data_IF_613743362007
#
_entry.id   IF_613743362007
#
_cell.length_a   1.000
_cell.length_b   1.000
_cell.length_c   1.000
_cell.angle_alpha   90.00
_cell.angle_beta   90.00
_cell.angle_gamma   90.00
#
_symmetry.space_group_name_H-M   'P 1'
#
loop_
_entity.id
_entity.type
_entity.pdbx_description
1 polymer ?
#
# COMPACT_ATOMS: atom_id res chain seq x y z
N UNK A 1 64.58 -39.78 -45.03
CA UNK A 1 64.33 -38.03 -44.90
C UNK A 1 62.72 -38.74 -43.52
N UNK A 2 63.66 -38.90 -42.02
CA UNK A 2 62.55 -39.58 -41.13
C UNK A 2 61.25 -39.04 -40.50
N UNK A 3 60.20 -39.56 -41.09
CA UNK A 3 59.05 -38.67 -40.36
C UNK A 3 58.64 -38.66 -38.88
N UNK A 4 59.72 -38.39 -37.91
CA UNK A 4 59.31 -38.46 -36.51
C UNK A 4 57.47 -38.18 -36.18
N UNK A 5 57.31 -39.64 -35.87
CA UNK A 5 55.58 -39.60 -35.61
C UNK A 5 55.05 -38.61 -33.91
N UNK A 6 55.13 -37.81 -33.57
CA UNK A 6 54.66 -37.60 -32.26
C UNK A 6 53.34 -38.47 -32.07
N UNK A 7 53.73 -39.56 -31.07
CA UNK A 7 52.92 -40.38 -30.36
C UNK A 7 52.38 -39.01 -29.36
N UNK A 8 50.80 -38.46 -29.43
CA UNK A 8 50.37 -38.09 -28.26
C UNK A 8 50.27 -39.56 -27.20
N UNK A 9 49.76 -39.12 -25.75
CA UNK A 9 49.80 -39.62 -24.62
C UNK A 9 48.13 -40.27 -24.73
N UNK A 10 47.87 -41.09 -25.11
CA UNK A 10 46.36 -41.70 -24.59
C UNK A 10 45.93 -41.07 -23.49
N UNK A 11 44.98 -40.36 -23.56
CA UNK A 11 44.35 -39.77 -22.20
C UNK A 11 43.87 -41.12 -21.29
N UNK A 12 43.76 -41.05 -20.37
CA UNK A 12 43.04 -42.52 -19.53
C UNK A 12 41.93 -42.12 -19.18
N UNK A 13 41.15 -42.78 -19.46
CA UNK A 13 39.80 -42.73 -19.77
C UNK A 13 39.86 -43.24 -17.75
N UNK A 14 39.51 -42.63 -17.37
CA UNK A 14 39.40 -42.53 -15.74
C UNK A 14 37.22 -42.60 -15.27
N UNK A 15 37.17 -44.21 -15.78
CA UNK A 15 35.75 -44.61 -15.59
C UNK A 15 35.44 -44.08 -13.88
N UNK A 16 34.11 -43.17 -13.68
CA UNK A 16 33.35 -43.21 -12.52
C UNK A 16 32.94 -44.36 -11.73
N UNK A 17 33.57 -44.61 -10.44
CA UNK A 17 33.04 -46.02 -9.82
C UNK A 17 30.96 -45.31 -9.74
N UNK A 18 30.62 -46.55 -9.61
CA UNK A 18 29.01 -46.81 -9.07
C UNK A 18 28.65 -46.02 -8.07
N UNK A 19 29.65 -46.19 -7.05
CA UNK A 19 29.81 -45.90 -5.51
C UNK A 19 29.50 -44.32 -5.42
N UNK A 20 30.75 -43.30 -6.58
CA UNK A 20 30.91 -41.97 -6.90
C UNK A 20 29.35 -41.36 -7.40
N UNK A 21 28.83 -41.91 -8.51
CA UNK A 21 27.89 -41.48 -8.65
C UNK A 21 26.77 -41.53 -7.53
N UNK A 22 26.60 -42.87 -6.75
CA UNK A 22 25.62 -42.41 -5.60
C UNK A 22 25.66 -41.57 -4.64
N UNK A 23 26.80 -41.25 -4.50
CA UNK A 23 27.40 -40.02 -3.26
C UNK A 23 27.24 -38.63 -4.24
N UNK A 24 27.04 -38.80 -5.26
CA UNK A 24 27.08 -37.32 -5.92
C UNK A 24 25.33 -36.84 -5.91
N UNK A 25 24.90 -38.09 -6.23
CA UNK A 25 23.56 -38.04 -6.49
C UNK A 25 22.43 -37.54 -5.07
N UNK A 26 23.22 -38.38 -4.15
CA UNK A 26 22.12 -37.95 -2.47
C UNK A 26 22.72 -36.76 -2.33
N UNK A 27 24.23 -36.16 -2.00
CA UNK A 27 24.56 -34.71 -1.60
C UNK A 27 23.78 -34.12 -2.24
N UNK A 28 23.75 -33.72 -4.08
CA UNK A 28 23.14 -32.75 -5.02
C UNK A 28 21.34 -32.60 -4.38
N UNK A 29 21.14 -34.29 -3.95
CA UNK A 29 19.80 -34.17 -3.24
C UNK A 29 19.40 -32.82 -2.08
N UNK A 30 20.07 -33.44 -1.13
CA UNK A 30 20.00 -32.50 0.15
C UNK A 30 20.62 -31.20 -0.57
N UNK A 31 21.32 -30.67 -1.25
CA UNK A 31 22.16 -29.50 -1.13
C UNK A 31 20.81 -28.99 -2.77
N UNK A 32 19.99 -29.37 -2.95
CA UNK A 32 18.45 -28.49 -3.93
C UNK A 32 17.66 -28.52 -3.05
N UNK A 33 17.36 -29.51 -2.15
CA UNK A 33 16.49 -29.52 -1.04
C UNK A 33 16.29 -28.67 -0.17
N UNK A 34 17.30 -28.10 0.12
CA UNK A 34 17.67 -26.72 1.05
C UNK A 34 17.75 -25.71 0.37
N UNK A 35 18.34 -25.43 -1.13
CA UNK A 35 17.92 -24.62 -2.39
C UNK A 35 16.22 -23.91 -2.41
N UNK A 36 15.55 -25.02 -2.33
CA UNK A 36 14.37 -25.11 -2.83
C UNK A 36 13.58 -24.32 -1.58
N UNK A 37 13.89 -24.28 -0.13
CA UNK A 37 13.34 -23.90 1.09
C UNK A 37 13.93 -22.20 0.85
N UNK A 38 15.14 -21.85 0.54
CA UNK A 38 15.55 -20.70 0.36
C UNK A 38 14.86 -19.72 -0.91
N UNK A 39 14.21 -20.28 -2.12
CA UNK A 39 14.06 -20.00 -2.78
C UNK A 39 12.81 -19.80 -2.53
N UNK A 40 11.51 -20.63 -2.11
CA UNK A 40 10.51 -20.36 -1.90
C UNK A 40 9.87 -19.16 -0.54
N UNK A 41 10.89 -18.96 -0.01
CA UNK A 41 10.75 -18.22 1.22
C UNK A 41 11.04 -16.69 0.65
N UNK A 42 11.84 -16.69 -0.08
CA UNK A 42 12.11 -16.04 -1.46
C UNK A 42 11.54 -14.72 -1.94
N UNK A 43 10.69 -15.58 -2.77
CA UNK A 43 9.71 -15.40 -3.56
C UNK A 43 8.37 -15.20 -2.62
N UNK A 44 8.14 -15.44 -1.49
CA UNK A 44 7.32 -15.64 -0.57
C UNK A 44 7.17 -14.00 0.06
N UNK A 45 8.60 -13.55 0.18
CA UNK A 45 8.55 -11.98 0.89
C UNK A 45 8.31 -11.11 -0.16
N UNK A 46 8.89 -11.41 -1.22
CA UNK A 46 9.05 -10.56 -2.34
C UNK A 46 7.53 -10.33 -2.54
N UNK A 47 6.38 -11.11 -2.79
CA UNK A 47 5.37 -10.93 -2.71
C UNK A 47 4.27 -10.82 -1.94
N UNK A 48 5.02 -10.80 -0.63
CA UNK A 48 4.70 -9.81 0.65
C UNK A 48 5.03 -7.79 0.48
N UNK A 49 5.95 -8.05 -0.04
CA UNK A 49 6.78 -6.97 -0.02
C UNK A 49 6.06 -5.97 -1.04
N UNK A 50 5.56 -6.39 -2.40
CA UNK A 50 4.92 -5.91 -3.08
C UNK A 50 3.22 -5.83 -2.87
N UNK A 51 2.75 -6.59 -1.81
CA UNK A 51 1.42 -5.87 -1.33
C UNK A 51 1.51 -4.82 -0.85
N UNK A 52 2.09 -5.17 0.64
CA UNK A 52 2.33 -3.92 1.44
C UNK A 52 2.66 -2.70 0.22
N UNK A 53 3.71 -2.21 -0.30
CA UNK A 53 4.27 -1.42 -0.83
C UNK A 53 3.31 -0.86 -1.67
N UNK A 54 2.65 -1.43 -2.58
CA UNK A 54 1.16 -1.11 -3.73
C UNK A 54 -0.24 -0.48 -2.33
N UNK A 55 -0.32 -1.09 -1.08
CA UNK A 55 -1.11 -0.82 -0.29
C UNK A 55 -0.85 0.28 0.08
N UNK A 56 0.39 0.64 0.62
CA UNK A 56 0.76 1.93 1.14
C UNK A 56 0.68 3.24 0.31
N UNK A 57 0.87 3.18 -1.16
CA UNK A 57 1.16 4.06 -1.96
C UNK A 57 -0.44 4.52 -2.41
N UNK A 58 -1.37 3.34 -2.50
CA UNK A 58 -3.01 3.74 -2.81
C UNK A 58 -3.46 4.64 -1.33
N UNK A 59 -2.73 4.05 -0.02
CA UNK A 59 -3.56 4.88 1.31
C UNK A 59 -2.71 6.53 0.94
N UNK A 60 -1.64 6.92 0.64
CA UNK A 60 -0.69 7.93 0.35
C UNK A 60 -1.85 9.09 -0.22
N UNK A 61 -1.70 8.11 -1.34
CA UNK A 61 -2.47 8.73 -3.25
C UNK A 61 -3.83 9.18 -2.51
N UNK A 62 -4.62 8.29 -1.72
CA UNK A 62 -6.29 8.96 -1.42
C UNK A 62 -5.81 9.93 -0.44
N UNK A 63 -5.54 9.77 0.34
CA UNK A 63 -5.10 10.72 1.73
C UNK A 63 -4.70 12.45 0.94
N UNK A 64 -3.62 12.52 0.34
CA UNK A 64 -3.06 13.51 -0.51
C UNK A 64 -4.14 14.13 -1.54
N UNK A 65 -5.17 13.08 -2.17
CA UNK A 65 -6.17 13.90 -2.57
C UNK A 65 -7.31 14.29 -2.00
N UNK A 66 -7.62 13.70 -0.81
CA UNK A 66 -8.55 13.98 -0.01
C UNK A 66 -8.30 15.35 0.61
N UNK A 67 -6.83 15.85 1.24
CA UNK A 67 -6.88 16.65 1.72
C UNK A 67 -6.67 18.23 1.15
N UNK A 68 -6.01 17.39 -0.26
CA UNK A 68 -5.79 18.99 -1.38
C UNK A 68 -7.70 19.09 -1.91
N UNK A 69 -8.44 18.52 -1.59
CA UNK A 69 -10.04 18.92 -2.06
C UNK A 69 -10.56 19.25 -0.81
N UNK A 70 -10.06 18.95 0.75
CA UNK A 70 -10.84 19.80 1.52
C UNK A 70 -10.13 21.21 1.74
N UNK A 71 -8.86 21.56 1.30
CA UNK A 71 -8.61 22.77 1.11
C UNK A 71 -9.99 23.89 0.31
N UNK A 72 -10.23 23.15 -0.32
CA UNK A 72 -11.22 23.91 -1.83
C UNK A 72 -12.71 23.87 -1.47
N UNK A 73 -12.99 23.91 -0.18
CA UNK A 73 -14.00 23.90 0.28
C UNK A 73 -14.53 24.94 0.37
N UNK A 74 -15.62 25.15 -0.26
CA UNK A 74 -16.37 27.22 -0.22
C UNK A 74 -16.70 27.83 0.79
N UNK A 75 -16.04 28.82 1.02
CA UNK A 75 -16.68 29.30 1.76
C UNK A 75 -17.87 30.21 1.26
N UNK A 76 -18.63 31.16 2.60
CA UNK A 76 -18.23 31.70 4.01
C UNK A 76 -19.72 30.39 4.57
N UNK A 77 -20.19 29.54 3.69
CA UNK A 77 -21.49 28.76 4.11
C UNK A 77 -20.81 27.80 4.36
N UNK A 78 -21.11 27.47 6.05
CA UNK A 78 -20.35 25.99 6.77
C UNK A 78 -22.24 24.97 5.93
N UNK A 79 -23.13 25.46 5.47
CA UNK A 79 -23.78 24.65 4.65
C UNK A 79 -23.36 23.87 3.63
N UNK A 80 -22.09 24.31 3.12
CA UNK A 80 -21.60 23.17 2.15
C UNK A 80 -20.80 22.27 2.82
N UNK A 81 -20.71 21.61 3.66
CA UNK A 81 -20.58 20.63 4.28
C UNK A 81 -21.64 20.13 5.30
N UNK A 82 -21.77 18.79 4.89
CA UNK A 82 -23.47 18.20 5.30
C UNK A 82 -22.85 18.25 6.46
N UNK A 83 -24.37 17.92 7.56
CA UNK A 83 -23.97 18.10 8.95
C UNK A 83 -23.62 16.73 9.85
N UNK A 84 -23.52 15.32 8.94
CA UNK A 84 -23.43 14.59 9.39
C UNK A 84 -21.55 13.81 8.95
N UNK A 85 -21.38 14.84 8.01
CA UNK A 85 -19.62 15.05 8.08
C UNK A 85 -18.69 14.45 9.30
N UNK A 86 -19.39 15.39 10.36
CA UNK A 86 -18.02 15.39 11.43
C UNK A 86 -18.29 14.01 12.21
N UNK A 87 -16.83 13.40 12.68
CA UNK A 87 -17.35 12.21 13.28
C UNK A 87 -17.54 11.05 12.76
N UNK A 88 -17.99 10.81 11.52
CA UNK A 88 -18.31 9.73 10.78
C UNK A 88 -17.47 8.94 9.54
N UNK A 89 -17.75 8.11 9.11
CA UNK A 89 -17.29 7.60 8.07
C UNK A 89 -16.87 8.19 6.32
N UNK A 90 -17.62 9.16 6.51
CA UNK A 90 -18.68 9.73 5.02
C UNK A 90 -18.27 11.50 5.06
N UNK A 91 -17.94 11.73 4.46
CA UNK A 91 -17.76 13.46 4.21
C UNK A 91 -18.34 13.81 2.98
N UNK A 92 -18.84 14.82 2.76
CA UNK A 92 -19.78 15.56 1.93
C UNK A 92 -19.77 16.85 2.17
N UNK A 93 -19.23 17.59 0.96
CA UNK A 93 -19.03 19.47 1.01
C UNK A 93 -18.55 19.71 -0.67
N UNK A 94 -19.25 20.65 -0.88
CA UNK A 94 -18.91 21.59 -1.87
C UNK A 94 -17.88 22.26 -2.19
N UNK A 95 -17.12 22.26 -3.23
CA UNK A 95 -16.02 23.04 -3.47
C UNK A 95 -16.40 24.33 -3.84
N UNK A 96 -15.01 25.35 -4.16
CA UNK A 96 -15.53 26.43 -4.53
C UNK A 96 -16.02 26.77 -5.68
N UNK A 97 -16.31 26.26 -6.32
CA UNK A 97 -16.81 26.10 -7.78
C UNK A 97 -18.12 25.11 -7.62
N UNK A 98 -18.95 25.23 -6.87
CA UNK A 98 -19.77 24.54 -6.36
C UNK A 98 -20.38 23.22 -6.79
N UNK A 99 -19.09 22.12 -6.87
CA UNK A 99 -19.11 20.96 -7.32
C UNK A 99 -19.40 19.88 -6.32
N UNK A 100 -19.97 19.23 -5.77
CA UNK A 100 -20.34 18.65 -4.78
C UNK A 100 -19.30 17.12 -4.48
N UNK A 101 -18.80 16.78 -3.60
CA UNK A 101 -17.51 16.24 -3.17
C UNK A 101 -18.21 15.51 -1.88
N UNK A 102 -18.06 14.17 -2.09
CA UNK A 102 -18.20 13.07 -1.33
C UNK A 102 -17.32 11.66 -1.33
N UNK A 103 -16.63 11.61 0.14
CA UNK A 103 -15.84 10.28 0.31
C UNK A 103 -16.83 9.59 1.45
N UNK A 104 -16.78 8.34 0.87
CA UNK A 104 -17.38 7.29 2.11
C UNK A 104 -17.01 5.55 1.90
N UNK A 105 -16.31 5.34 2.87
CA UNK A 105 -16.58 4.19 3.05
C UNK A 105 -17.52 3.19 3.23
N UNK A 106 -16.85 1.94 1.92
CA UNK A 106 -17.83 0.83 1.37
C UNK A 106 -17.48 -0.59 1.79
N UNK A 107 -17.50 -0.99 2.52
CA UNK A 107 -16.71 -2.18 3.37
C UNK A 107 -15.01 -1.89 3.23
N UNK A 108 -14.79 -2.46 2.80
CA UNK A 108 -13.25 -1.84 2.65
C UNK A 108 -12.35 -1.28 1.32
N UNK A 109 -13.38 -0.68 0.74
CA UNK A 109 -13.06 0.38 -0.33
C UNK A 109 -13.31 1.59 -0.18
N UNK A 110 -12.49 2.64 -0.29
CA UNK A 110 -12.55 4.45 -0.28
C UNK A 110 -12.92 4.58 -1.30
N UNK A 111 -14.38 5.25 -1.42
CA UNK A 111 -15.23 5.74 -2.62
C UNK A 111 -15.03 7.60 -2.61
N UNK A 112 -14.94 8.28 -3.55
CA UNK A 112 -15.08 9.38 -3.90
C UNK A 112 -16.56 9.85 -4.91
N UNK A 113 -17.50 10.24 -4.88
CA UNK A 113 -18.23 10.28 -5.59
C UNK A 113 -18.76 9.07 -5.59
N UNK A 114 -18.79 7.88 -5.20
CA UNK A 114 -19.48 6.52 -5.66
C UNK A 114 -18.04 6.04 -6.65
N UNK A 115 -17.37 6.46 -7.02
CA UNK A 115 -16.12 6.07 -7.83
C UNK A 115 -14.89 5.43 -6.39
N UNK A 116 -14.65 4.36 -7.07
CA UNK A 116 -13.18 3.91 -5.90
C UNK A 116 -12.03 4.60 -6.05
N UNK A 117 -11.25 4.83 -5.07
CA UNK A 117 -10.46 5.58 -5.16
C UNK A 117 -9.08 4.76 -4.23
N UNK A 118 -9.48 4.26 -3.53
CA UNK A 118 -8.40 3.05 -2.67
C UNK A 118 -8.75 1.79 -2.12
N UNK A 119 -8.61 0.93 -2.09
CA UNK A 119 -8.59 -0.34 -1.41
C UNK A 119 -7.78 -0.80 -0.36
N UNK A 120 -8.62 -1.83 0.71
CA UNK A 120 -8.12 -2.36 2.05
C UNK A 120 -8.16 -1.54 2.94
N UNK A 121 -9.23 -0.01 2.41
CA UNK A 121 -9.22 1.14 3.59
C UNK A 121 -9.95 0.34 5.05
N UNK A 122 -9.71 0.67 6.04
CA UNK A 122 -10.70 0.04 6.88
C UNK A 122 -10.41 1.32 8.22
N UNK A 123 -11.75 1.36 8.62
CA UNK A 123 -11.44 3.06 9.70
C UNK A 123 -11.72 4.09 9.37
N UNK A 124 -11.91 4.77 7.92
CA UNK A 124 -12.09 5.80 7.25
C UNK A 124 -12.91 7.00 8.79
N UNK A 125 -12.62 7.56 9.10
CA UNK A 125 -13.38 8.67 9.79
C UNK A 125 -12.63 9.90 9.56
N UNK A 126 -13.74 11.26 9.53
CA UNK A 126 -13.12 12.34 9.48
C UNK A 126 -13.76 13.06 11.39
N UNK A 127 -12.62 13.96 11.38
CA UNK A 127 -12.58 14.96 12.40
C UNK A 127 -12.96 16.33 12.15
N UNK A 128 -14.25 17.04 12.71
CA UNK A 128 -13.96 18.56 12.65
C UNK A 128 -13.59 18.99 14.09
N UNK A 129 -12.81 20.04 13.86
CA UNK A 129 -12.34 20.83 15.21
C UNK A 129 -12.04 22.30 14.66
N UNK A 130 -12.59 22.52 16.26
CA UNK A 130 -12.20 24.01 16.33
C UNK A 130 -10.99 24.92 16.12
N UNK A 131 -11.54 26.12 16.41
CA UNK A 131 -9.55 26.67 16.15
C UNK A 131 -8.44 26.33 17.62
N UNK A 132 -9.06 26.31 18.48
CA UNK A 132 -8.54 25.80 19.94
C UNK A 132 -8.27 24.22 19.65
N UNK A 133 -8.42 23.13 18.13
CA UNK A 133 -8.23 21.95 18.15
C UNK A 133 -9.26 20.87 18.94
N UNK A 134 -10.16 21.38 19.50
CA UNK A 134 -10.78 20.26 20.14
C UNK A 134 -12.37 20.11 19.03
N UNK A 135 -12.77 18.54 18.89
CA UNK A 135 -13.30 18.34 18.55
C UNK A 135 -15.12 18.85 18.64
N UNK A 136 -15.50 19.26 16.95
CA UNK A 136 -17.09 19.77 17.20
C UNK A 136 -17.65 19.07 16.37
N UNK A 137 -19.21 19.30 16.59
CA UNK A 137 -20.30 18.58 15.25
C UNK A 137 -21.05 20.13 15.22
N UNK A 138 -20.81 21.57 15.71
CA UNK A 138 -21.11 22.44 15.28
C UNK A 138 -20.43 23.06 14.44
N UNK A 139 -21.02 23.04 12.84
CA UNK A 139 -20.51 23.64 11.60
C UNK A 139 -19.70 24.76 11.64
N UNK A 140 -20.59 25.99 12.47
CA UNK A 140 -20.12 27.13 12.63
C UNK A 140 -18.11 27.36 13.18
N UNK A 141 -18.16 26.50 14.10
CA UNK A 141 -17.00 26.03 14.46
C UNK A 141 -16.20 25.47 14.26
N UNK A 142 -16.14 24.84 12.94
CA UNK A 142 -15.16 24.32 12.50
C UNK A 142 -14.52 24.79 11.49
N UNK A 143 -12.76 24.97 12.06
CA UNK A 143 -11.78 25.87 12.02
C UNK A 143 -10.61 24.40 11.23
N UNK A 144 -10.69 23.44 11.59
CA UNK A 144 -10.13 22.12 10.96
C UNK A 144 -10.47 20.76 10.77
N UNK A 145 -10.28 20.43 9.67
CA UNK A 145 -10.86 18.70 9.29
C UNK A 145 -9.94 17.93 9.18
N UNK A 146 -10.02 16.66 10.00
CA UNK A 146 -8.70 16.07 10.51
C UNK A 146 -9.29 14.48 9.25
N UNK A 147 -8.84 14.20 8.58
CA UNK A 147 -8.90 12.89 7.97
C UNK A 147 -7.73 11.48 8.80
N UNK A 148 -8.27 10.65 8.67
CA UNK A 148 -7.69 9.28 9.35
C UNK A 148 -8.46 8.37 9.00
N UNK A 149 -7.53 7.62 7.93
CA UNK A 149 -7.90 6.17 7.84
C UNK A 149 -7.12 5.09 7.66
N UNK A 150 -6.92 3.50 8.08
CA UNK A 150 -6.10 2.70 8.10
C UNK A 150 -6.36 2.22 6.97
N UNK A 151 -5.15 1.42 6.50
CA UNK A 151 -5.23 0.51 5.32
C UNK A 151 -4.62 -0.57 5.28
N UNK A 152 -5.18 -1.94 5.77
CA UNK A 152 -5.09 -3.25 6.21
C UNK A 152 -4.80 -4.10 4.56
N UNK A 153 -3.59 -5.23 4.56
CA UNK A 153 -3.36 -6.14 4.09
C UNK A 153 -3.58 -7.24 4.65
N UNK A 154 -3.91 -8.76 4.31
CA UNK A 154 -3.57 -9.91 5.20
C UNK A 154 -2.26 -9.71 6.11
N UNK A 155 -1.43 -8.83 6.01
CA UNK A 155 0.09 -9.40 6.51
C UNK A 155 0.17 -8.16 7.37
N UNK A 156 -0.25 -6.61 7.36
CA UNK A 156 -0.07 -5.29 7.80
C UNK A 156 -0.93 -4.38 7.90
N UNK A 157 -0.90 -3.69 8.72
CA UNK A 157 -1.81 -2.60 8.42
C UNK A 157 -0.77 -0.98 8.82
N UNK A 158 -1.34 -0.05 8.42
CA UNK A 158 -0.74 1.02 8.24
C UNK A 158 -1.89 2.42 8.72
N UNK A 159 -1.06 3.41 9.08
CA UNK A 159 -2.33 4.41 10.14
C UNK A 159 -2.10 5.47 9.14
N UNK A 160 -2.94 6.40 8.77
CA UNK A 160 -2.71 6.87 7.58
C UNK A 160 -3.40 8.64 8.31
N UNK A 161 -3.01 10.14 9.03
CA UNK A 161 -3.60 10.65 9.36
C UNK A 161 -3.25 12.26 9.05
N UNK A 162 -3.70 13.05 8.69
CA UNK A 162 -3.78 14.44 8.33
C UNK A 162 -5.00 15.32 8.37
N UNK A 163 -4.58 16.26 8.57
CA UNK A 163 -5.36 17.51 9.32
C UNK A 163 -5.05 19.19 8.20
N UNK A 164 -6.31 19.37 8.05
CA UNK A 164 -5.77 20.57 6.86
C UNK A 164 -6.81 22.04 7.73
N UNK A 165 -6.80 22.54 7.27
CA UNK A 165 -7.36 24.19 7.27
C UNK A 165 -8.01 24.46 6.04
N UNK A 166 -9.33 24.46 5.66
CA UNK A 166 -9.90 24.36 4.40
C UNK A 166 -9.46 26.25 4.35
N UNK A 167 -9.01 27.01 3.38
CA UNK A 167 -8.41 27.87 2.61
C UNK A 167 -9.49 28.93 3.01
N UNK A 168 -10.75 28.54 2.75
CA UNK A 168 -12.11 29.83 2.35
C UNK A 168 -13.19 29.24 4.26
N UNK A 169 -12.48 28.67 4.89
CA UNK A 169 -13.11 28.47 6.30
C UNK A 169 -12.75 29.84 7.19
N UNK A 170 -13.75 30.28 8.22
CA UNK A 170 -13.03 31.39 9.02
C UNK A 170 -11.53 31.41 10.12
#
# INVERSE_FOLDING_TARGET
>A
MDAARTRFPALREIGFSLVEVIVVIVVLGIVASMGAVVVRDGILGYLRGREITGADWQGRLALERITRELRTIASPNYSNIAATSCGGSTFAFSDATATPISYTQSTTTLLRNGQPLADNVTGLRFYCLTSTVQPTATLSDVYYVTVSMVVSTANTSASYRSTVRPRNLP
#
